data_IF_564688742906
#
_entry.id   IF_564688742906
#
_cell.length_a   1.000
_cell.length_b   1.000
_cell.length_c   1.000
_cell.angle_alpha   90.00
_cell.angle_beta   90.00
_cell.angle_gamma   90.00
#
_symmetry.space_group_name_H-M   'P 1'
#
loop_
_entity.id
_entity.type
_entity.pdbx_description
1 polymer ?
#
# COMPACT_ATOMS: atom_id res chain seq x y z
N UNK A 1 -6.42 -22.43 3.49
CA UNK A 1 -4.99 -22.24 3.36
C UNK A 1 -5.05 -20.92 2.40
N UNK A 2 -4.15 -19.60 3.16
CA UNK A 2 -4.25 -18.41 2.47
C UNK A 2 -2.91 -18.25 1.08
N UNK A 3 -2.91 -18.35 0.29
CA UNK A 3 -2.37 -17.16 -0.13
C UNK A 3 -1.27 -15.90 -0.07
N UNK A 4 0.34 -16.75 -0.44
CA UNK A 4 1.03 -15.52 -0.19
C UNK A 4 0.85 -14.40 -1.05
N UNK A 5 0.61 -14.31 -1.76
CA UNK A 5 0.16 -13.04 -2.58
C UNK A 5 -1.13 -12.38 -1.60
N UNK A 6 -1.87 -12.96 -0.98
CA UNK A 6 -3.23 -12.64 -0.25
C UNK A 6 -2.53 -11.79 1.03
N UNK A 7 -1.31 -12.87 1.83
CA UNK A 7 -1.19 -12.14 3.05
C UNK A 7 0.26 -11.00 2.92
N UNK A 8 0.76 -10.71 1.59
CA UNK A 8 1.38 -9.75 1.55
C UNK A 8 0.01 -8.64 1.28
N UNK A 9 -0.94 -8.78 0.60
CA UNK A 9 -1.61 -7.71 0.23
C UNK A 9 -2.09 -7.20 2.11
N UNK A 10 -2.28 -7.88 2.82
CA UNK A 10 -3.19 -7.44 4.23
C UNK A 10 -1.62 -6.71 4.83
N UNK A 11 -0.56 -7.14 4.58
CA UNK A 11 0.77 -6.32 5.16
C UNK A 11 0.82 -5.04 4.40
N UNK A 12 0.63 -5.13 3.37
CA UNK A 12 0.74 -3.84 2.73
C UNK A 12 -0.69 -3.36 3.27
N UNK A 13 -1.82 -3.41 3.18
CA UNK A 13 -2.71 -2.92 3.60
C UNK A 13 -2.73 -2.31 5.19
N UNK A 14 -2.51 -2.92 6.40
CA UNK A 14 -2.14 -2.69 7.50
C UNK A 14 -1.34 -2.00 7.66
N UNK A 15 -0.09 -2.24 7.23
CA UNK A 15 1.14 -1.21 7.59
C UNK A 15 1.11 0.05 7.27
N UNK A 16 0.49 0.35 5.98
CA UNK A 16 0.13 1.85 5.22
C UNK A 16 1.20 2.33 4.83
N UNK A 17 2.65 1.62 4.31
CA UNK A 17 3.61 2.24 3.99
C UNK A 17 4.52 1.70 3.59
N UNK A 18 5.82 2.20 2.82
CA UNK A 18 6.34 1.69 2.08
C UNK A 18 7.68 0.53 2.61
N UNK A 19 7.17 -0.74 2.27
CA UNK A 19 8.10 -1.99 3.13
C UNK A 19 9.02 -1.98 1.83
N UNK A 20 10.25 -3.09 2.42
CA UNK A 20 11.06 -3.60 1.75
C UNK A 20 10.44 -4.68 1.42
N UNK A 21 11.37 -5.40 0.93
CA UNK A 21 11.22 -7.20 0.64
C UNK A 21 11.52 -7.90 1.42
N UNK A 22 12.27 -7.31 2.01
CA UNK A 22 13.15 -7.87 3.44
C UNK A 22 12.36 -7.88 4.74
N UNK A 23 11.75 -6.34 4.76
CA UNK A 23 10.40 -6.45 5.87
C UNK A 23 9.37 -7.01 5.72
N UNK A 24 8.89 -7.22 4.25
CA UNK A 24 7.54 -8.06 3.91
C UNK A 24 7.81 -9.81 4.39
N UNK A 25 9.21 -10.12 4.05
CA UNK A 25 9.13 -11.33 3.78
C UNK A 25 9.37 -11.33 5.83
N UNK A 26 9.58 -10.25 6.74
CA UNK A 26 10.09 -10.76 8.18
C UNK A 26 8.92 -10.95 8.42
N UNK A 27 7.78 -10.49 7.86
CA UNK A 27 6.26 -10.20 8.74
C UNK A 27 5.37 -11.48 8.53
N UNK A 28 6.15 -11.92 7.09
CA UNK A 28 5.22 -13.31 6.66
C UNK A 28 5.97 -14.46 7.25
N UNK A 29 7.27 -14.44 7.42
CA UNK A 29 7.91 -15.32 8.01
C UNK A 29 8.81 -16.12 6.71
N UNK A 30 8.82 -15.33 5.75
CA UNK A 30 9.52 -16.15 4.45
C UNK A 30 10.42 -15.61 3.90
N UNK A 31 10.87 -16.35 2.49
CA UNK A 31 12.24 -15.77 1.56
C UNK A 31 11.20 -14.46 1.14
N UNK A 32 12.90 -13.64 0.95
CA UNK A 32 11.82 -12.32 0.47
C UNK A 32 12.31 -12.75 -1.06
N UNK A 33 12.53 -13.95 -1.53
CA UNK A 33 12.63 -14.21 -2.73
C UNK A 33 11.08 -14.72 -3.18
N UNK A 34 10.90 -15.45 -2.23
CA UNK A 34 8.87 -15.95 -2.65
C UNK A 34 8.29 -14.66 -2.53
N UNK A 35 8.60 -13.56 -1.71
CA UNK A 35 7.82 -12.43 -1.88
C UNK A 35 8.10 -11.46 -2.86
N UNK A 36 9.02 -11.41 -3.63
CA UNK A 36 9.74 -10.76 -4.75
C UNK A 36 8.09 -11.28 -5.68
N UNK A 37 8.42 -12.89 -5.66
CA UNK A 37 7.63 -13.40 -7.09
C UNK A 37 5.91 -13.01 -6.11
N UNK A 38 5.82 -13.12 -5.43
CA UNK A 38 3.97 -13.14 -5.21
C UNK A 38 3.67 -11.55 -5.53
N UNK A 39 4.66 -10.66 -4.84
CA UNK A 39 4.02 -9.44 -4.85
C UNK A 39 4.69 -8.41 -6.30
N UNK A 40 5.15 -9.52 -7.52
CA UNK A 40 5.03 -9.07 -8.83
C UNK A 40 3.89 -9.84 -9.55
N UNK A 41 3.37 -10.77 -8.92
CA UNK A 41 1.88 -10.89 -9.26
C UNK A 41 0.83 -10.24 -9.05
N UNK A 42 1.00 -10.03 -7.64
CA UNK A 42 0.11 -8.66 -6.97
C UNK A 42 -0.06 -7.42 -7.64
N UNK A 43 1.14 -6.55 -7.79
CA UNK A 43 1.32 -5.56 -8.76
C UNK A 43 0.94 -6.24 -10.23
N UNK A 44 0.97 -6.83 -11.24
CA UNK A 44 0.20 -6.90 -12.17
C UNK A 44 -1.94 -7.29 -11.67
N UNK A 45 -1.81 -8.36 -10.95
CA UNK A 45 -3.52 -7.96 -10.41
C UNK A 45 -3.76 -6.65 -10.66
N UNK A 46 -3.12 -6.06 -9.46
CA UNK A 46 -3.96 -4.66 -9.59
C UNK A 46 -3.87 -3.46 -10.98
N UNK A 47 -3.02 -3.90 -11.00
CA UNK A 47 -2.59 -2.80 -12.55
C UNK A 47 -3.50 -3.86 -13.90
N UNK A 48 -4.23 -5.10 -14.08
CA UNK A 48 -5.09 -5.28 -14.82
C UNK A 48 -6.59 -4.95 -14.36
N UNK A 49 -6.81 -4.78 -13.38
CA UNK A 49 -7.83 -4.50 -12.67
C UNK A 49 -8.40 -3.08 -12.46
N UNK A 50 -9.39 -2.83 -13.33
CA UNK A 50 -10.51 -1.08 -13.21
C UNK A 50 -10.80 -1.30 -11.89
N UNK A 51 -9.77 -0.37 -10.96
CA UNK A 51 -10.21 -0.19 -9.44
C UNK A 51 -9.18 0.89 -9.17
N UNK A 52 -9.21 1.59 -8.03
CA UNK A 52 -8.78 2.93 -7.96
C UNK A 52 -7.47 2.32 -7.09
N UNK A 53 -7.11 1.19 -7.17
CA UNK A 53 -5.50 1.07 -5.99
C UNK A 53 -4.78 0.41 -6.78
N UNK A 54 -3.92 0.30 -6.47
CA UNK A 54 -2.09 0.08 -6.93
C UNK A 54 -1.12 -0.10 -5.98
N UNK A 55 0.19 -0.76 -6.43
CA UNK A 55 0.80 -0.91 -5.39
C UNK A 55 1.95 -0.38 -6.06
N UNK A 56 2.60 0.70 -5.61
CA UNK A 56 3.83 1.55 -6.09
C UNK A 56 4.86 0.81 -5.73
N UNK A 57 6.02 0.48 -6.11
CA UNK A 57 7.83 0.01 -6.00
C UNK A 57 8.40 0.93 -6.11
N UNK A 58 8.21 1.92 -5.96
CA UNK A 58 9.23 2.98 -6.41
C UNK A 58 10.57 3.30 -5.07
N UNK A 59 9.38 3.76 -3.82
CA UNK A 59 10.20 3.58 -2.99
C UNK A 59 10.17 2.30 -1.83
N UNK A 60 10.40 1.06 -2.04
CA UNK A 60 9.27 0.32 -1.57
C UNK A 60 8.24 -0.22 -1.99
N UNK A 61 7.75 -1.03 -0.98
CA UNK A 61 6.41 -1.31 -1.83
C UNK A 61 5.22 -0.93 -1.38
N UNK A 62 4.09 -0.54 -1.46
CA UNK A 62 2.77 0.32 -0.61
C UNK A 62 1.76 0.36 -1.97
N UNK A 63 0.63 0.05 -0.99
CA UNK A 63 -0.46 -0.11 -1.59
C UNK A 63 -1.26 1.33 -1.39
N UNK A 64 -1.78 1.95 -2.67
CA UNK A 64 -2.35 3.28 -2.52
C UNK A 64 -3.10 3.52 -3.57
N UNK A 65 -4.08 4.91 -3.53
CA UNK A 65 -4.67 4.78 -4.43
C UNK A 65 -3.98 5.88 -5.72
N UNK A 66 -4.67 5.39 -6.96
CA UNK A 66 -4.37 5.79 -8.06
C UNK A 66 -4.34 6.81 -8.19
N UNK A 67 -3.10 7.66 -9.31
CA UNK A 67 -3.32 9.14 -9.36
C UNK A 67 -4.55 9.49 -9.98
N UNK A 68 -5.08 8.82 -10.53
CA UNK A 68 -6.73 8.46 -11.26
C UNK A 68 -7.31 9.12 -10.50
N UNK A 69 -7.87 9.19 -9.04
CA UNK A 69 -8.33 9.53 -8.15
C UNK A 69 -7.82 10.56 -7.16
N UNK A 70 -6.74 11.18 -7.11
CA UNK A 70 -5.76 12.45 -6.78
C UNK A 70 -7.09 13.19 -6.01
N UNK A 71 -8.26 13.51 -6.96
CA UNK A 71 -9.10 14.58 -6.53
C UNK A 71 -9.70 14.03 -5.36
N UNK A 72 -10.24 13.01 -5.35
CA UNK A 72 -10.56 12.30 -4.23
C UNK A 72 -10.38 12.29 -3.15
N UNK A 73 -8.85 12.34 -2.84
CA UNK A 73 -8.03 11.89 -1.80
C UNK A 73 -7.93 14.04 -1.63
N UNK A 74 -8.25 14.64 -2.28
CA UNK A 74 -7.61 16.06 -1.87
C UNK A 74 -8.83 16.72 -1.45
N UNK A 75 -10.11 15.62 -1.23
CA UNK A 75 -11.44 16.27 -1.16
C UNK A 75 -11.53 16.13 0.65
N UNK A 76 -11.40 14.77 0.25
CA UNK A 76 -11.12 14.24 1.98
C UNK A 76 -9.86 14.59 2.92
N UNK A 77 -8.90 14.92 2.52
CA UNK A 77 -7.57 15.54 2.88
C UNK A 77 -6.95 16.71 2.06
N UNK A 78 -8.05 17.90 2.00
CA UNK A 78 -7.38 18.86 1.52
C UNK A 78 -6.32 19.30 1.98
N UNK A 79 -5.27 18.28 1.59
CA UNK A 79 -3.48 19.33 2.14
C UNK A 79 -2.87 18.99 1.51
N UNK A 80 -2.34 19.91 0.24
CA UNK A 80 -1.43 19.70 -0.99
C UNK A 80 0.20 19.12 -0.69
N UNK A 81 -0.02 18.03 -1.09
CA UNK A 81 1.39 17.37 -0.44
C UNK A 81 1.61 16.08 -1.46
N UNK A 82 2.51 15.29 -1.67
CA UNK A 82 2.90 14.19 -2.06
C UNK A 82 1.92 12.79 -1.75
N UNK A 83 1.64 12.13 -2.88
CA UNK A 83 0.91 11.15 -2.17
C UNK A 83 1.69 10.55 -1.39
N UNK A 84 3.01 10.37 -1.28
CA UNK A 84 3.18 9.53 0.22
C UNK A 84 3.19 9.96 1.70
N UNK A 85 3.21 11.59 1.54
CA UNK A 85 2.76 11.95 2.54
C UNK A 85 1.09 12.25 2.67
N UNK A 86 0.46 12.28 1.38
CA UNK A 86 -1.01 12.29 1.73
C UNK A 86 -1.45 10.99 2.31
N UNK A 87 -0.84 9.72 2.19
CA UNK A 87 -1.06 8.42 2.72
C UNK A 87 -0.37 8.47 4.25
N UNK A 88 0.50 8.88 4.33
CA UNK A 88 0.55 8.99 5.63
C UNK A 88 -0.02 9.62 6.70
N UNK A 89 -0.53 10.94 6.23
CA UNK A 89 -1.51 11.72 7.00
C UNK A 89 -3.16 10.88 7.27
N UNK A 90 -3.46 9.95 6.33
CA UNK A 90 -4.11 9.01 6.50
C UNK A 90 -4.20 8.73 7.42
N UNK A 91 -3.10 7.68 7.78
CA UNK A 91 -2.99 7.07 8.54
C UNK A 91 -2.77 7.50 10.00
N UNK A 92 -2.11 8.46 10.14
CA UNK A 92 -2.35 9.53 11.29
C UNK A 92 -3.72 10.06 11.51
N UNK A 93 -4.39 10.35 10.44
CA UNK A 93 -6.14 10.86 11.08
C UNK A 93 -6.82 9.79 11.23
N UNK A 94 -6.85 8.52 10.50
CA UNK A 94 -7.29 7.49 11.34
C UNK A 94 -7.23 6.73 12.66
N UNK A 95 -6.01 7.40 13.34
CA UNK A 95 -5.76 6.72 14.26
C UNK A 95 -6.22 7.58 15.56
N UNK A 96 -5.77 9.29 15.21
CA UNK A 96 -6.61 10.41 15.60
C UNK A 96 -7.80 11.20 15.42
N UNK A 97 -8.57 10.26 15.05
CA UNK A 97 -9.67 11.10 14.67
C UNK A 97 -10.34 12.27 15.08
N UNK A 98 -10.20 11.63 16.72
CA UNK A 98 -10.80 12.91 17.53
C UNK A 98 -9.90 14.34 18.06
N UNK A 99 -8.42 14.09 17.86
CA UNK A 99 -7.63 14.93 17.78
C UNK A 99 -8.46 16.13 17.20
N UNK A 100 -9.09 17.65 18.10
CA UNK A 100 -9.57 18.37 17.93
C UNK A 100 -8.72 19.94 17.74
#
# INVERSE_FOLDING_TARGET
MQQLKSRIEAVLFVTAKALSLEEIATYLDCEPEEVEEAILELIMDYASRDGALEIDDENGYILQVKEDYSDIVEKICPIDLSPAVLRTLLVIALKEPIRQ
#
